data_IF_619860739575
#
_entry.id   IF_619860739575
#
_cell.length_a   1.000
_cell.length_b   1.000
_cell.length_c   1.000
_cell.angle_alpha   90.00
_cell.angle_beta   90.00
_cell.angle_gamma   90.00
#
_symmetry.space_group_name_H-M   'P 1'
#
loop_
_entity.id
_entity.type
_entity.pdbx_description
1 polymer ?
#
# COMPACT_ATOMS: atom_id res chain seq x y z
N UNK A 1 15.10 65.31 -23.87
CA UNK A 1 13.37 64.76 -24.93
C UNK A 1 14.28 63.49 -25.71
N UNK A 2 15.46 63.67 -25.43
CA UNK A 2 16.48 61.80 -26.39
C UNK A 2 16.47 60.63 -25.11
N UNK A 3 16.42 60.88 -24.14
CA UNK A 3 16.46 60.02 -23.23
C UNK A 3 15.43 59.02 -22.55
N UNK A 4 13.89 59.79 -23.38
CA UNK A 4 12.88 58.46 -22.86
C UNK A 4 12.48 57.60 -23.99
N UNK A 5 13.35 58.37 -25.22
CA UNK A 5 13.23 57.20 -26.58
C UNK A 5 14.53 56.38 -26.38
N UNK A 6 15.80 56.18 -25.82
CA UNK A 6 16.30 54.86 -25.59
C UNK A 6 15.93 53.92 -24.59
N UNK A 7 15.14 53.89 -23.76
CA UNK A 7 14.45 53.35 -23.02
C UNK A 7 13.16 52.58 -23.07
N UNK A 8 12.57 53.43 -24.62
CA UNK A 8 11.23 52.64 -25.35
C UNK A 8 12.53 51.21 -25.78
N UNK A 9 13.61 51.42 -26.85
CA UNK A 9 13.88 50.94 -27.83
C UNK A 9 14.75 49.78 -26.94
N UNK A 10 15.37 49.77 -25.82
CA UNK A 10 16.00 48.85 -25.27
C UNK A 10 15.09 47.82 -24.13
N UNK A 11 14.04 48.41 -24.33
CA UNK A 11 12.49 47.38 -23.75
C UNK A 11 12.52 46.34 -25.05
N UNK A 12 12.51 46.47 -25.75
CA UNK A 12 11.67 45.25 -27.08
C UNK A 12 12.74 44.19 -27.20
N UNK A 13 14.50 44.43 -26.64
CA UNK A 13 15.30 43.24 -26.72
C UNK A 13 15.74 43.39 -25.39
N UNK A 14 14.68 43.16 -24.21
CA UNK A 14 14.39 42.47 -23.24
C UNK A 14 14.49 40.84 -23.58
N UNK A 15 15.08 40.40 -23.37
CA UNK A 15 14.84 38.71 -23.59
C UNK A 15 13.46 38.86 -22.36
N UNK A 16 12.35 38.39 -23.11
CA UNK A 16 10.55 37.66 -22.05
C UNK A 16 11.69 36.84 -20.96
N UNK A 17 11.42 36.52 -20.16
CA UNK A 17 11.61 35.36 -19.24
C UNK A 17 11.02 34.13 -19.61
N UNK A 18 11.54 33.28 -20.44
CA UNK A 18 10.96 32.06 -21.55
C UNK A 18 10.15 31.19 -20.18
N UNK A 19 10.40 31.03 -18.99
CA UNK A 19 9.60 31.07 -18.03
C UNK A 19 8.24 31.12 -17.28
N UNK A 20 7.83 32.22 -17.99
CA UNK A 20 6.49 32.87 -17.30
C UNK A 20 5.37 32.99 -18.81
N UNK A 21 5.36 31.54 -19.17
CA UNK A 21 4.58 31.11 -20.33
C UNK A 21 3.22 30.57 -19.28
N UNK A 22 1.77 31.05 -19.65
CA UNK A 22 0.42 30.48 -19.10
C UNK A 22 0.07 29.22 -19.37
N UNK A 23 1.09 27.88 -19.38
CA UNK A 23 1.11 26.62 -19.85
C UNK A 23 1.08 26.13 -18.66
N UNK A 24 0.86 26.93 -17.50
CA UNK A 24 0.52 26.31 -15.97
C UNK A 24 -0.94 25.71 -15.61
N UNK A 25 -1.56 26.67 -16.35
CA UNK A 25 -3.19 26.02 -15.93
C UNK A 25 -3.77 24.48 -16.75
N UNK A 26 -3.15 24.21 -17.49
CA UNK A 26 -3.45 23.42 -18.19
C UNK A 26 -2.90 22.19 -17.38
N UNK A 27 -1.31 22.09 -17.46
CA UNK A 27 -0.44 21.11 -16.44
C UNK A 27 -1.19 21.09 -14.74
N UNK A 28 -1.57 21.98 -14.32
CA UNK A 28 -2.30 22.17 -13.12
C UNK A 28 -3.29 21.49 -12.90
N UNK A 29 -4.21 21.45 -14.09
CA UNK A 29 -6.12 20.61 -14.00
C UNK A 29 -5.56 19.14 -14.51
N UNK A 30 -4.50 18.85 -15.13
CA UNK A 30 -4.33 17.67 -15.51
C UNK A 30 -3.47 16.84 -14.27
N UNK A 31 -2.45 17.22 -13.16
CA UNK A 31 -1.78 16.75 -12.29
C UNK A 31 -2.88 16.84 -11.66
N UNK A 32 -4.19 17.43 -10.91
CA UNK A 32 -5.38 17.61 -9.95
C UNK A 32 -5.77 16.30 -10.18
N UNK A 33 -6.29 16.40 -11.74
CA UNK A 33 -6.91 14.57 -12.23
C UNK A 33 -6.86 13.98 -11.54
N UNK A 34 -5.16 13.59 -12.32
CA UNK A 34 -4.35 12.88 -12.38
C UNK A 34 -4.18 12.45 -10.73
N UNK A 35 -4.33 13.27 -10.10
CA UNK A 35 -4.03 12.84 -8.40
C UNK A 35 -5.42 12.35 -7.74
N UNK A 36 -6.49 12.89 -8.17
CA UNK A 36 -7.96 12.75 -7.69
C UNK A 36 -8.03 11.23 -7.95
N UNK A 37 -7.82 10.86 -9.30
CA UNK A 37 -7.99 9.19 -9.91
C UNK A 37 -7.18 8.65 -8.96
N UNK A 38 -5.93 8.59 -8.92
CA UNK A 38 -4.91 7.58 -8.52
C UNK A 38 -4.95 7.39 -6.81
N UNK A 39 -5.32 8.86 -6.17
CA UNK A 39 -5.75 8.63 -4.92
C UNK A 39 -7.14 7.93 -4.62
N UNK A 40 -7.89 7.86 -5.11
CA UNK A 40 -9.01 7.44 -5.28
C UNK A 40 -9.12 5.80 -5.57
N UNK A 41 -8.15 5.42 -6.10
CA UNK A 41 -7.55 4.01 -6.49
C UNK A 41 -6.63 3.60 -5.51
N UNK A 42 -5.86 4.34 -4.80
CA UNK A 42 -4.87 3.98 -4.11
C UNK A 42 -6.48 3.70 -2.24
N UNK A 43 -7.17 4.15 -2.42
CA UNK A 43 -8.32 4.29 -1.00
C UNK A 43 -8.69 3.08 -1.06
N UNK A 44 -9.25 2.23 -2.64
CA UNK A 44 -10.42 1.42 -3.03
C UNK A 44 -9.30 0.37 -2.67
N UNK A 45 -7.70 0.02 -3.75
CA UNK A 45 -6.98 -0.77 -3.13
C UNK A 45 -6.74 -1.24 -2.02
N UNK A 46 -6.07 0.02 -1.00
CA UNK A 46 -6.55 -0.04 0.71
C UNK A 46 -7.41 -1.22 1.54
N UNK A 47 -8.33 -0.42 0.70
CA UNK A 47 -9.61 -0.88 1.38
C UNK A 47 -9.73 -2.63 1.15
N UNK A 48 -9.64 -2.98 0.28
CA UNK A 48 -9.28 -4.33 -0.37
C UNK A 48 -8.64 -4.80 0.51
N UNK A 49 -7.15 -4.49 0.61
CA UNK A 49 -5.89 -5.51 1.55
C UNK A 49 -6.42 -5.29 2.45
N UNK A 50 -7.32 -4.39 3.09
CA UNK A 50 -7.39 -4.46 4.79
C UNK A 50 -8.68 -5.53 4.73
N UNK A 51 -9.61 -5.57 3.88
CA UNK A 51 -10.82 -6.51 3.87
C UNK A 51 -10.04 -7.88 3.48
N UNK A 52 -9.05 -8.32 2.91
CA UNK A 52 -8.79 -9.62 2.46
C UNK A 52 -8.17 -9.88 3.79
N UNK A 53 -6.60 -8.88 4.25
CA UNK A 53 -6.55 -9.29 5.49
C UNK A 53 -6.95 -9.59 6.68
N UNK A 54 -7.85 -8.62 6.92
CA UNK A 54 -8.79 -9.09 8.01
C UNK A 54 -9.68 -10.38 7.69
N UNK A 55 -10.07 -10.51 6.48
CA UNK A 55 -10.31 -12.12 6.54
C UNK A 55 -9.55 -13.30 6.84
N UNK A 56 -8.22 -12.92 6.11
CA UNK A 56 -6.87 -14.19 6.93
C UNK A 56 -6.78 -13.99 8.28
N UNK A 57 -6.85 -13.45 8.96
CA UNK A 57 -6.88 -12.93 10.76
C UNK A 57 -7.81 -13.70 11.43
N UNK A 58 -9.49 -13.11 11.39
CA UNK A 58 -10.66 -13.47 11.47
C UNK A 58 -10.19 -15.44 11.69
N UNK A 59 -10.11 -15.32 9.95
CA UNK A 59 -10.06 -17.29 9.86
C UNK A 59 -8.57 -17.82 10.95
N UNK A 60 -8.00 -17.27 10.99
CA UNK A 60 -6.97 -17.32 11.37
C UNK A 60 -7.15 -17.69 13.34
N UNK A 61 -7.75 -16.68 13.83
CA UNK A 61 -8.81 -16.53 15.45
C UNK A 61 -9.32 -17.45 15.57
N UNK A 62 -10.86 -18.55 14.55
CA UNK A 62 -11.76 -18.85 14.45
C UNK A 62 -11.21 -20.09 14.64
N UNK A 63 -9.93 -20.26 13.73
CA UNK A 63 -9.13 -22.06 13.73
C UNK A 63 -8.64 -22.27 14.95
N UNK A 64 -7.55 -21.39 15.58
CA UNK A 64 -6.56 -21.25 16.55
C UNK A 64 -6.79 -22.73 17.61
N UNK A 65 -7.63 -22.79 18.07
CA UNK A 65 -8.33 -23.99 19.21
C UNK A 65 -9.27 -24.92 18.24
N UNK A 66 -8.80 -24.92 17.15
CA UNK A 66 -10.02 -25.29 16.30
C UNK A 66 -9.44 -27.13 15.87
N UNK A 67 -10.06 -28.54 15.50
CA UNK A 67 -9.47 -29.37 14.89
C UNK A 67 -10.70 -29.92 14.25
N UNK A 68 -10.43 -30.59 12.96
CA UNK A 68 -11.00 -31.84 12.23
C UNK A 68 -10.99 -33.17 12.34
N UNK A 69 -11.76 -33.60 12.12
CA UNK A 69 -11.18 -35.44 11.21
C UNK A 69 -11.08 -35.52 9.99
N UNK A 70 -9.42 -36.17 10.50
CA UNK A 70 -8.64 -36.62 9.44
C UNK A 70 -8.66 -37.76 9.07
N UNK A 71 -9.40 -38.06 7.44
CA UNK A 71 -9.02 -39.55 7.64
C UNK A 71 -7.60 -40.30 6.99
N UNK A 72 -7.58 -40.93 8.18
CA UNK A 72 -5.99 -42.07 7.81
C UNK A 72 -6.31 -43.27 6.62
N UNK A 73 -7.30 -43.88 6.87
CA UNK A 73 -8.08 -45.25 6.45
C UNK A 73 -8.02 -46.29 7.31
N UNK A 74 -7.41 -45.75 8.89
CA UNK A 74 -7.48 -46.22 10.04
C UNK A 74 -9.28 -46.48 10.45
N UNK A 75 -9.67 -47.76 11.12
CA UNK A 75 -10.67 -47.53 11.90
C UNK A 75 -10.89 -46.25 12.65
N UNK A 76 -10.35 -46.30 13.53
CA UNK A 76 -9.94 -44.56 14.10
C UNK A 76 -9.62 -43.36 13.64
N UNK A 77 -10.79 -42.11 12.72
CA UNK A 77 -10.09 -41.19 12.31
C UNK A 77 -9.25 -40.07 13.74
N UNK A 78 -8.09 -39.71 13.07
CA UNK A 78 -7.54 -38.86 13.60
C UNK A 78 -7.46 -37.45 13.51
N UNK A 79 -8.28 -36.87 15.07
CA UNK A 79 -8.19 -35.28 14.89
C UNK A 79 -7.04 -34.38 14.63
N UNK A 80 -7.03 -33.85 13.34
CA UNK A 80 -5.97 -32.78 13.15
C UNK A 80 -6.91 -31.50 13.65
N UNK A 81 -5.21 -30.62 14.36
CA UNK A 81 -5.79 -29.54 14.40
C UNK A 81 -5.73 -28.61 12.97
N UNK A 82 -6.74 -27.73 13.01
CA UNK A 82 -7.65 -26.35 11.68
C UNK A 82 -5.94 -26.15 11.35
N UNK A 83 -5.05 -25.42 12.39
CA UNK A 83 -3.85 -24.52 11.80
C UNK A 83 -2.51 -25.42 12.00
N UNK A 84 -1.02 -25.25 11.03
CA UNK A 84 -0.32 -26.13 12.25
C UNK A 84 0.50 -24.82 13.18
N UNK A 85 1.06 -26.20 13.90
CA UNK A 85 2.20 -24.51 14.67
C UNK A 85 2.94 -23.91 14.54
N UNK A 86 3.70 -23.61 13.49
CA UNK A 86 4.49 -22.23 13.11
C UNK A 86 3.46 -22.04 11.75
N UNK A 87 2.81 -20.80 11.73
CA UNK A 87 2.07 -19.78 10.95
C UNK A 87 2.79 -18.46 10.83
N UNK A 88 2.84 -17.79 9.68
CA UNK A 88 3.60 -16.91 9.72
C UNK A 88 2.18 -15.92 9.30
N UNK A 89 2.42 -14.85 10.25
CA UNK A 89 0.93 -13.94 10.38
C UNK A 89 1.53 -12.67 10.20
N UNK A 90 3.01 -12.28 10.44
CA UNK A 90 3.66 -11.11 10.47
C UNK A 90 3.48 -10.34 8.85
N UNK A 91 3.45 -10.93 7.79
CA UNK A 91 3.76 -10.35 6.95
C UNK A 91 2.30 -9.37 6.33
N UNK A 92 0.67 -10.54 6.99
CA UNK A 92 -0.68 -10.23 6.71
C UNK A 92 -0.92 -8.52 7.55
N UNK A 93 -0.20 -8.75 8.96
CA UNK A 93 -0.33 -7.85 9.56
C UNK A 93 0.31 -6.31 9.15
N UNK A 94 1.22 -6.73 8.74
CA UNK A 94 2.44 -5.49 7.81
C UNK A 94 1.94 -4.75 6.85
N UNK A 95 1.13 -5.76 6.00
CA UNK A 95 0.05 -5.32 5.05
C UNK A 95 -0.82 -4.28 5.53
N UNK A 96 -1.88 -4.73 6.45
CA UNK A 96 -2.71 -4.16 6.93
C UNK A 96 -2.92 -3.19 7.53
N UNK A 97 -1.28 -2.54 8.33
CA UNK A 97 -0.95 -1.81 8.34
C UNK A 97 -0.56 -0.47 7.81
N UNK A 98 0.42 -0.94 6.72
CA UNK A 98 0.73 0.02 5.26
C UNK A 98 -0.61 0.17 5.01
N UNK A 99 -1.61 -0.90 4.10
CA UNK A 99 -2.99 0.03 3.99
C UNK A 99 -4.04 1.06 4.84
N UNK A 100 -3.87 0.81 5.84
CA UNK A 100 -4.58 1.71 7.02
C UNK A 100 -4.21 3.14 6.99
N UNK A 101 -2.53 3.00 6.65
CA UNK A 101 -1.91 4.41 6.46
C UNK A 101 -2.15 5.20 5.18
N UNK A 102 -2.22 3.81 3.92
CA UNK A 102 -2.54 4.30 2.39
C UNK A 102 -4.36 5.15 3.04
N UNK A 103 -4.77 4.67 3.38
CA UNK A 103 -6.55 4.92 3.36
C UNK A 103 -6.45 6.78 4.35
N UNK A 104 -5.65 6.58 5.22
CA UNK A 104 -5.56 8.12 6.03
C UNK A 104 -5.07 8.65 5.04
N UNK A 105 -3.81 8.47 4.21
CA UNK A 105 -3.37 9.46 3.44
C UNK A 105 -3.85 9.60 1.80
N UNK A 106 -4.77 9.05 1.21
CA UNK A 106 -5.77 9.15 0.40
C UNK A 106 -6.37 9.98 0.89
N UNK A 107 -7.16 9.82 1.90
CA UNK A 107 -8.29 10.96 1.98
C UNK A 107 -8.04 11.88 2.70
N UNK A 108 -6.99 12.21 3.27
CA UNK A 108 -6.43 13.49 3.63
C UNK A 108 -5.78 14.64 2.66
N UNK A 109 -5.11 13.63 1.68
CA UNK A 109 -4.45 14.22 0.17
C UNK A 109 -5.78 14.66 -0.53
N UNK A 110 -6.72 13.74 -0.59
CA UNK A 110 -8.07 14.25 -1.62
C UNK A 110 -9.22 15.30 -0.89
N UNK A 111 -8.85 15.03 0.39
CA UNK A 111 -9.81 16.55 0.58
C UNK A 111 -8.59 18.07 0.82
N UNK A 112 -7.66 17.47 1.16
CA UNK A 112 -6.81 18.51 0.61
C UNK A 112 -6.63 19.84 -1.17
N UNK A 113 -6.76 18.58 -1.86
CA UNK A 113 -7.29 18.55 -3.62
C UNK A 113 -8.64 19.13 -3.91
N UNK A 114 -9.40 18.96 -3.25
CA UNK A 114 -10.68 19.26 -3.53
C UNK A 114 -11.27 20.35 -2.99
N UNK A 115 -10.48 20.82 -1.64
CA UNK A 115 -10.99 22.03 -0.57
C UNK A 115 -10.24 23.08 -1.61
N UNK A 116 -9.15 22.55 -2.17
CA UNK A 116 -8.10 23.60 -3.12
C UNK A 116 -8.24 23.64 -4.97
N UNK A 117 -9.39 23.50 -5.16
CA UNK A 117 -9.69 22.86 -6.53
C UNK A 117 -9.55 24.40 -7.44
N UNK A 118 -10.07 25.22 -6.85
CA UNK A 118 -10.42 26.39 -7.30
C UNK A 118 -9.34 27.13 -7.87
N UNK A 119 -8.51 27.93 -6.04
CA UNK A 119 -7.08 28.47 -5.99
C UNK A 119 -5.97 28.39 -6.23
N UNK A 120 -5.31 26.84 -5.62
CA UNK A 120 -4.76 26.01 -5.87
C UNK A 120 -3.58 27.01 -5.54
N UNK A 121 -3.23 27.67 -4.41
CA UNK A 121 -2.69 28.46 -3.34
C UNK A 121 -2.11 27.30 -2.40
N UNK A 122 -2.80 26.65 -1.17
CA UNK A 122 -2.29 25.82 -0.18
C UNK A 122 -1.77 24.71 -0.91
N UNK A 123 -2.13 23.90 -2.04
CA UNK A 123 -1.61 22.48 -2.41
C UNK A 123 -0.73 23.13 -3.23
N UNK A 124 -0.02 24.32 -3.80
CA UNK A 124 1.15 24.70 -4.52
C UNK A 124 2.34 24.97 -2.96
N UNK A 125 1.98 25.33 -1.71
CA UNK A 125 2.97 25.79 -0.86
C UNK A 125 4.40 24.97 -1.14
N UNK A 126 5.31 24.92 -0.20
CA UNK A 126 6.00 24.13 -0.42
C UNK A 126 6.27 23.55 0.70
N UNK A 127 5.48 23.64 1.77
CA UNK A 127 5.68 23.11 2.78
C UNK A 127 4.70 21.86 2.45
N UNK A 128 3.39 22.09 1.61
CA UNK A 128 2.66 20.65 1.92
C UNK A 128 3.17 19.77 0.44
N UNK A 129 3.93 20.36 -0.44
CA UNK A 129 4.41 19.65 -1.57
C UNK A 129 5.72 18.59 -0.98
N UNK A 130 6.21 19.23 -0.16
CA UNK A 130 7.41 18.24 0.42
C UNK A 130 6.83 17.39 1.60
N UNK A 131 5.72 17.65 2.41
CA UNK A 131 4.82 17.19 3.40
C UNK A 131 4.13 15.73 2.38
N UNK A 132 3.45 16.12 1.48
CA UNK A 132 3.21 15.16 0.63
C UNK A 132 3.46 14.18 0.10
N UNK A 133 5.04 14.91 -0.43
CA UNK A 133 6.00 13.63 -1.43
C UNK A 133 6.40 12.70 0.11
N UNK A 134 7.04 13.13 0.98
CA UNK A 134 7.10 12.07 2.16
C UNK A 134 6.62 11.40 2.92
N UNK A 135 5.65 11.70 2.78
CA UNK A 135 4.18 11.21 3.33
C UNK A 135 4.31 9.52 1.49
N UNK A 136 3.98 9.91 0.95
CA UNK A 136 3.91 8.50 -0.42
C UNK A 136 5.13 8.49 -0.44
N UNK A 137 6.39 8.44 -0.04
CA UNK A 137 7.16 8.03 -0.33
C UNK A 137 6.93 6.96 0.61
N UNK A 138 7.15 7.07 2.11
CA UNK A 138 7.19 6.78 3.16
C UNK A 138 5.99 4.96 3.08
N UNK A 139 4.91 5.89 2.60
CA UNK A 139 3.25 4.52 2.67
C UNK A 139 4.04 3.71 1.56
N UNK A 140 4.98 4.07 0.32
CA UNK A 140 5.32 3.19 -1.17
C UNK A 140 6.41 2.65 -0.31
N UNK A 141 7.37 2.78 0.74
CA UNK A 141 8.13 1.83 1.34
C UNK A 141 7.85 0.65 2.02
N UNK A 142 6.78 0.79 2.79
CA UNK A 142 6.24 0.01 3.60
C UNK A 142 5.06 -0.60 2.57
N UNK A 143 4.56 -0.15 1.66
CA UNK A 143 3.92 -1.21 0.48
C UNK A 143 4.65 -2.33 0.19
N UNK A 144 5.79 -1.86 -0.20
CA UNK A 144 6.88 -2.12 -1.21
C UNK A 144 7.74 -3.65 -0.02
N UNK A 145 7.72 -3.48 1.31
CA UNK A 145 8.30 -4.28 2.36
C UNK A 145 7.20 -5.36 2.49
N UNK A 146 5.65 -4.97 2.68
CA UNK A 146 4.69 -5.97 2.84
C UNK A 146 4.45 -6.66 1.59
N UNK A 147 4.88 -6.55 0.51
CA UNK A 147 4.87 -7.20 -0.86
C UNK A 147 6.04 -8.34 -0.82
N UNK A 148 7.35 -7.76 -0.78
CA UNK A 148 8.62 -8.66 -0.64
C UNK A 148 8.33 -9.64 0.34
N UNK A 149 8.05 -9.12 1.65
CA UNK A 149 7.96 -9.78 2.85
C UNK A 149 6.96 -11.00 2.42
N UNK A 150 5.71 -10.29 1.82
CA UNK A 150 4.38 -12.11 1.27
C UNK A 150 5.29 -12.95 0.41
N UNK A 151 5.66 -12.47 -0.62
CA UNK A 151 5.96 -13.05 -1.84
C UNK A 151 7.32 -13.93 -1.39
N UNK A 152 8.01 -13.56 -0.14
CA UNK A 152 9.23 -14.20 0.20
C UNK A 152 8.70 -15.35 1.21
N UNK A 153 7.85 -14.96 1.72
CA UNK A 153 7.11 -15.87 2.87
C UNK A 153 6.31 -17.23 2.32
N UNK A 154 5.95 -16.80 1.07
CA UNK A 154 5.10 -17.57 0.41
C UNK A 154 6.10 -18.50 -0.15
N UNK A 155 6.96 -17.93 -0.84
CA UNK A 155 8.19 -18.60 -1.30
C UNK A 155 9.31 -19.65 -0.79
N UNK A 156 8.94 -19.00 0.80
CA UNK A 156 9.95 -19.77 1.98
C UNK A 156 9.14 -20.63 2.74
N UNK A 157 7.63 -21.06 1.99
CA UNK A 157 7.08 -21.85 3.24
C UNK A 157 7.24 -23.44 3.03
N UNK A 158 6.66 -24.13 3.85
CA UNK A 158 7.17 -25.50 3.82
C UNK A 158 5.41 -26.61 3.07
N UNK A 159 5.94 -27.33 2.80
CA UNK A 159 4.48 -28.33 2.25
C UNK A 159 4.23 -28.86 3.11
N UNK A 160 2.66 -29.64 2.49
CA UNK A 160 1.77 -30.40 3.69
C UNK A 160 2.74 -31.63 3.01
N UNK A 161 2.75 -33.07 4.25
CA UNK A 161 3.02 -34.22 4.00
C UNK A 161 2.39 -35.48 5.05
N UNK A 162 0.99 -35.42 3.72
CA UNK A 162 0.07 -36.84 4.82
C UNK A 162 0.81 -37.85 5.59
N UNK A 163 1.72 -38.04 4.22
CA UNK A 163 2.46 -39.46 5.51
C UNK A 163 3.21 -39.00 6.72
N UNK A 164 3.14 -37.82 7.20
CA UNK A 164 3.54 -37.32 8.58
C UNK A 164 2.77 -37.42 9.40
N UNK A 165 1.12 -37.31 8.93
CA UNK A 165 -0.16 -37.46 9.47
C UNK A 165 -0.32 -38.71 9.58
N UNK A 166 -0.52 -39.52 9.03
CA UNK A 166 -0.69 -41.31 9.17
C UNK A 166 0.51 -41.75 10.11
N UNK A 167 1.95 -41.47 9.88
CA UNK A 167 2.78 -42.05 11.01
C UNK A 167 2.68 -41.64 11.98
N UNK A 168 1.99 -40.24 12.32
CA UNK A 168 1.60 -39.70 13.90
C UNK A 168 0.54 -40.48 14.40
N UNK A 169 -0.82 -41.00 13.81
CA UNK A 169 -2.43 -41.37 14.12
C UNK A 169 -1.68 -42.85 14.33
N UNK A 170 -0.90 -43.42 14.37
CA UNK A 170 -0.44 -44.46 14.97
C UNK A 170 0.30 -44.43 16.56
N UNK A 171 -0.15 -43.30 16.93
CA UNK A 171 0.68 -43.19 18.22
C UNK A 171 -0.88 -42.33 19.10
N UNK A 172 -1.59 -43.25 19.81
CA UNK A 172 -2.75 -42.65 20.36
C UNK A 172 -2.53 -41.59 21.34
N UNK A 173 -3.32 -40.58 21.24
CA UNK A 173 -3.39 -38.82 22.03
C UNK A 173 -4.49 -38.45 21.39
N UNK A 174 -4.06 -37.20 22.50
CA UNK A 174 -5.08 -35.81 22.45
C UNK A 174 -5.09 -34.65 21.05
N UNK A 175 -5.14 -36.15 19.76
CA UNK A 175 -5.06 -35.64 18.48
C UNK A 175 -3.72 -34.79 17.77
N UNK A 176 -3.60 -34.52 17.02
CA UNK A 176 -2.09 -33.95 16.14
C UNK A 176 -2.25 -32.64 15.75
N UNK A 177 -1.59 -31.52 15.98
CA UNK A 177 -0.98 -30.31 15.28
C UNK A 177 0.16 -30.68 14.88
N UNK A 178 0.28 -30.38 13.61
CA UNK A 178 1.13 -29.77 12.49
C UNK A 178 2.56 -29.15 12.42
N UNK A 179 3.39 -29.91 12.77
CA UNK A 179 4.42 -28.90 13.83
C UNK A 179 6.09 -29.02 13.15
N UNK A 180 6.09 -29.90 11.64
CA UNK A 180 7.22 -29.90 11.22
C UNK A 180 7.11 -28.46 9.56
N UNK A 181 8.10 -27.50 10.20
CA UNK A 181 8.28 -27.03 8.94
C UNK A 181 7.34 -24.97 9.38
N UNK A 182 7.97 -24.48 8.69
CA UNK A 182 6.72 -23.06 8.93
C UNK A 182 6.17 -22.49 7.55
N UNK A 183 4.74 -22.66 7.48
CA UNK A 183 3.39 -22.46 6.51
C UNK A 183 3.37 -20.58 6.79
N UNK A 184 2.92 -20.61 5.70
CA UNK A 184 1.87 -19.23 5.34
C UNK A 184 0.33 -19.83 5.07
N UNK A 185 -0.43 -18.95 5.33
CA UNK A 185 -2.32 -19.64 5.22
C UNK A 185 -2.42 -20.14 3.73
N UNK A 186 -1.87 -19.47 2.83
CA UNK A 186 -1.95 -20.00 1.49
C UNK A 186 -1.50 -21.38 1.31
N UNK A 187 -0.33 -21.25 1.50
CA UNK A 187 -0.25 -22.91 1.28
C UNK A 187 -0.87 -23.89 1.93
N UNK A 188 -0.83 -23.69 3.26
CA UNK A 188 -1.87 -24.36 3.98
C UNK A 188 -2.96 -24.90 3.64
N UNK A 189 -3.50 -23.68 3.19
CA UNK A 189 -5.25 -24.27 3.12
C UNK A 189 -5.11 -24.15 1.46
N UNK A 190 -4.32 -24.04 0.72
CA UNK A 190 -4.18 -24.65 -0.62
C UNK A 190 -4.01 -26.08 -0.96
N UNK A 191 -3.03 -26.59 0.09
CA UNK A 191 -2.76 -27.95 0.03
C UNK A 191 -3.66 -28.82 0.38
N UNK A 192 -4.46 -28.54 1.86
CA UNK A 192 -5.23 -29.10 2.61
C UNK A 192 -6.73 -29.43 1.90
N UNK A 193 -7.52 -28.56 0.70
CA UNK A 193 -8.22 -28.30 0.05
C UNK A 193 -8.52 -29.92 -0.82
N UNK A 194 -7.25 -30.65 -1.50
CA UNK A 194 -7.12 -31.27 -2.32
C UNK A 194 -6.81 -32.73 -1.46
N UNK A 195 -6.82 -32.48 0.25
CA UNK A 195 -6.27 -33.56 0.64
C UNK A 195 -7.07 -34.64 0.90
N UNK A 196 -7.50 -35.51 0.43
CA UNK A 196 -8.52 -36.82 0.57
C UNK A 196 -8.92 -36.72 2.08
N UNK A 197 -8.01 -36.99 3.36
CA UNK A 197 -8.15 -36.85 4.60
C UNK A 197 -8.51 -35.91 4.90
N UNK A 198 -8.37 -34.93 4.61
CA UNK A 198 -9.03 -33.16 4.84
C UNK A 198 -10.55 -33.24 4.15
N UNK A 199 -11.51 -33.78 3.82
CA UNK A 199 -12.59 -33.63 3.18
C UNK A 199 -13.64 -33.15 3.66
N UNK A 200 -13.97 -33.06 4.75
CA UNK A 200 -14.38 -32.44 5.82
C UNK A 200 -14.61 -30.63 5.79
N UNK A 201 -13.15 -30.79 5.69
CA UNK A 201 -12.68 -28.68 5.68
C UNK A 201 -12.63 -28.18 4.15
N UNK A 202 -13.06 -29.42 3.14
CA UNK A 202 -12.03 -28.51 2.04
C UNK A 202 -12.80 -27.42 1.19
N UNK A 203 -13.88 -27.16 1.80
CA UNK A 203 -14.52 -26.25 0.98
C UNK A 203 -14.24 -24.99 1.66
N UNK A 204 -13.78 -24.96 2.67
CA UNK A 204 -13.83 -23.74 3.77
C UNK A 204 -12.16 -23.87 3.73
N UNK A 205 -11.25 -24.72 3.36
CA UNK A 205 -9.72 -24.35 2.77
C UNK A 205 -9.84 -23.60 1.08
N UNK A 206 -10.36 -24.05 -0.03
CA UNK A 206 -10.78 -23.60 -0.80
C UNK A 206 -11.10 -22.33 -0.92
N UNK A 207 -11.86 -21.28 0.03
CA UNK A 207 -12.40 -20.06 0.03
C UNK A 207 -10.93 -19.66 0.65
N UNK A 208 -10.18 -20.00 1.67
CA UNK A 208 -9.05 -19.45 2.09
C UNK A 208 -7.91 -19.02 1.33
N UNK A 209 -8.18 -20.17 0.68
CA UNK A 209 -6.63 -20.27 -0.63
C UNK A 209 -7.72 -19.18 -1.14
N UNK A 210 -8.59 -19.15 -2.15
CA UNK A 210 -8.83 -18.36 -2.61
C UNK A 210 -8.93 -16.64 -2.51
N UNK A 211 -9.27 -16.61 -0.99
CA UNK A 211 -8.60 -15.20 -0.35
C UNK A 211 -7.12 -15.07 -0.24
N UNK A 212 -6.61 -15.67 0.16
CA UNK A 212 -5.01 -15.72 0.07
C UNK A 212 -4.32 -15.12 -1.26
N UNK A 213 -4.76 -16.31 -2.04
CA UNK A 213 -4.12 -15.84 -3.76
C UNK A 213 -4.56 -14.65 -4.28
N UNK A 214 -6.19 -13.47 -3.34
CA UNK A 214 -6.20 -12.71 -4.18
C UNK A 214 -5.75 -11.88 -3.62
N UNK A 215 -5.37 -11.62 -1.94
CA UNK A 215 -4.77 -10.72 -1.04
C UNK A 215 -3.54 -10.97 -1.42
N UNK A 216 -2.46 -11.73 -1.99
CA UNK A 216 -1.31 -11.48 -2.55
C UNK A 216 -1.40 -10.76 -3.69
N UNK A 217 -2.28 -11.09 -4.89
CA UNK A 217 -2.51 -11.10 -6.34
C UNK A 217 -2.95 -9.00 -6.16
N UNK A 218 -3.84 -8.72 -5.09
CA UNK A 218 -4.09 -7.27 -4.95
C UNK A 218 -3.15 -6.02 -4.28
N UNK A 219 -1.64 -6.99 -3.94
CA UNK A 219 -0.57 -5.78 -3.19
C UNK A 219 0.40 -5.30 -4.58
N UNK A 220 -0.17 -6.45 -5.75
CA UNK A 220 0.89 -5.92 -7.06
C UNK A 220 0.05 -4.25 -7.35
N UNK A 221 -1.14 -4.22 -7.96
CA UNK A 221 -1.40 -3.08 -8.26
C UNK A 221 -1.71 -2.23 -7.04
N UNK A 222 -2.03 -2.38 -5.85
CA UNK A 222 -1.24 -1.19 -5.03
C UNK A 222 0.05 -0.75 -5.14
N UNK A 223 0.98 -1.83 -4.71
CA UNK A 223 1.92 -1.22 -4.99
C UNK A 223 2.47 0.05 -6.25
N UNK A 224 1.58 -0.68 -7.40
CA UNK A 224 2.39 0.17 -8.71
C UNK A 224 1.72 1.50 -9.02
N UNK A 225 0.34 1.62 -7.87
CA UNK A 225 -0.52 2.93 -7.93
C UNK A 225 0.22 3.45 -6.90
N UNK A 226 0.40 3.22 -5.74
CA UNK A 226 1.19 3.86 -4.90
C UNK A 226 2.45 4.60 -5.53
N UNK A 227 3.61 3.87 -6.31
CA UNK A 227 4.56 4.19 -6.81
C UNK A 227 4.15 5.46 -7.68
N UNK A 228 3.30 4.99 -8.61
CA UNK A 228 2.52 6.34 -9.35
C UNK A 228 2.30 8.01 -8.44
N UNK A 229 1.46 7.69 -7.33
CA UNK A 229 1.04 8.67 -6.82
C UNK A 229 2.26 9.43 -6.02
N UNK A 230 3.40 8.65 -5.56
CA UNK A 230 4.53 8.82 -4.84
C UNK A 230 5.39 9.12 -6.29
N UNK A 231 5.57 9.23 -7.35
CA UNK A 231 6.13 9.71 -8.79
C UNK A 231 5.56 10.79 -8.98
N UNK A 232 4.32 11.12 -8.96
CA UNK A 232 3.59 12.39 -9.02
C UNK A 232 3.68 13.72 -8.07
N UNK A 233 3.93 13.18 -6.73
CA UNK A 233 4.21 14.23 -5.32
C UNK A 233 6.08 14.46 -5.82
N UNK A 234 6.66 13.86 -6.11
CA UNK A 234 8.16 13.99 -6.67
C UNK A 234 8.16 15.03 -7.95
N UNK A 235 7.57 14.58 -8.74
CA UNK A 235 7.37 15.50 -10.01
C UNK A 235 6.81 16.65 -9.78
N UNK A 236 5.46 17.17 -8.88
CA UNK A 236 5.14 18.17 -8.46
C UNK A 236 6.04 18.87 -7.59
N UNK A 237 6.69 18.29 -6.95
CA UNK A 237 7.71 19.50 -5.97
C UNK A 237 8.76 19.43 -6.63
N UNK A 238 9.48 18.91 -7.25
CA UNK A 238 10.33 19.71 -8.60
C UNK A 238 10.12 20.55 -9.49
N UNK A 239 8.62 20.53 -10.03
CA UNK A 239 8.12 21.45 -10.84
C UNK A 239 7.68 22.62 -10.32
N UNK A 240 7.64 22.83 -9.32
CA UNK A 240 7.17 24.05 -8.29
C UNK A 240 6.80 25.44 -9.25
N UNK A 241 5.73 25.85 -9.04
CA UNK A 241 5.25 27.34 -9.15
C UNK A 241 6.76 28.61 -8.93
N UNK A 242 6.83 29.12 -10.04
CA UNK A 242 7.74 30.32 -9.80
C UNK A 242 6.43 31.81 -9.99
N UNK A 243 6.48 32.79 -9.16
CA UNK A 243 5.45 33.97 -9.51
C UNK A 243 6.05 34.23 -10.58
N UNK A 244 5.02 35.77 -11.34
CA UNK A 244 5.32 36.41 -12.01
C UNK A 244 6.73 36.93 -12.56
N UNK A 245 7.01 37.61 -11.25
CA UNK A 245 8.57 37.98 -10.98
C UNK A 245 9.80 37.45 -10.43
N UNK A 246 9.32 35.86 -10.88
CA UNK A 246 10.52 34.53 -10.73
C UNK A 246 10.72 33.99 -9.63
N UNK A 247 10.02 34.53 -8.23
CA UNK A 247 10.77 34.25 -7.21
C UNK A 247 9.70 32.92 -6.98
N UNK A 248 10.35 32.13 -5.66
CA UNK A 248 9.02 30.91 -5.44
C UNK A 248 7.93 31.40 -5.03
N UNK A 249 6.87 31.02 -5.45
CA UNK A 249 5.64 31.38 -4.49
C UNK A 249 5.42 31.27 -3.04
N UNK A 250 6.44 32.24 -2.71
CA UNK A 250 6.64 32.20 -0.99
C UNK A 250 4.92 32.47 -0.22
N UNK A 251 4.13 30.98 -0.07
CA UNK A 251 3.25 31.12 0.99
C UNK A 251 3.33 31.83 2.09
N UNK A 252 3.00 32.74 2.87
CA UNK A 252 3.48 33.39 4.00
C UNK A 252 4.11 32.39 5.41
N UNK A 253 3.80 31.34 5.20
CA UNK A 253 4.53 30.37 6.05
C UNK A 253 6.18 30.13 5.94
N UNK A 254 6.59 30.15 4.32
CA UNK A 254 7.83 30.54 4.52
C UNK A 254 8.19 31.81 4.67
N UNK A 255 7.77 32.64 4.28
CA UNK A 255 7.94 33.91 5.24
C UNK A 255 8.51 34.03 7.09
N UNK A 256 6.91 32.98 7.20
CA UNK A 256 7.56 32.81 8.97
C UNK A 256 8.51 31.71 9.49
N UNK A 257 8.94 31.12 8.71
CA UNK A 257 9.86 29.66 8.92
C UNK A 257 11.19 30.62 8.36
N UNK A 258 11.02 31.34 7.27
CA UNK A 258 12.48 31.91 7.49
C UNK A 258 12.83 32.89 8.30
N UNK A 259 11.72 33.56 8.74
CA UNK A 259 11.46 34.67 9.63
C UNK A 259 12.40 33.61 11.12
N UNK A 260 11.97 32.91 11.78
CA UNK A 260 12.42 32.15 12.43
C UNK A 260 14.03 31.73 12.67
N UNK A 261 14.64 31.94 11.00
CA UNK A 261 16.18 31.42 10.75
C UNK A 261 17.21 32.84 10.91
N UNK A 262 16.42 33.85 11.07
CA UNK A 262 16.62 35.30 10.91
C UNK A 262 16.21 35.94 12.05
N UNK A 263 15.58 35.77 13.13
CA UNK A 263 15.84 36.33 14.28
C UNK A 263 16.91 35.46 15.00
N UNK A 264 17.81 36.49 15.21
CA UNK A 264 19.33 36.31 16.23
C UNK A 264 18.18 36.36 17.70
#
# INVERSE_FOLDING_TARGET
MLSTQISQVTSIFKPKPVFNRPFLERQHRVSRILYVVNLSLLFVLSGAVIATKAMTIAFIEDNNDTGFMFETGDPEPTVLAALPKMLFVAPAKIAMCAAAIGVFVSIGHLIFIVKDWSDGTKTQAYSFRRNSMFIHLTNSILILFSLVSTFVTHKSTSHFLEGYINRKADRPGEGIRYNIGTFDLETWSCELKDVPGARMVADDYARQCSVEIAGRLILIPFLIITFVVTGISIAVMLGGKRNADGERLKTEEVGLEMGKFNAI
#
